data_IF_361613120458
#
_entry.id   IF_361613120458
#
_cell.length_a   1.000
_cell.length_b   1.000
_cell.length_c   1.000
_cell.angle_alpha   90.00
_cell.angle_beta   90.00
_cell.angle_gamma   90.00
#
_symmetry.space_group_name_H-M   'P 1'
#
loop_
_entity.id
_entity.type
_entity.pdbx_description
1 polymer ?
#
# COMPACT_ATOMS: atom_id res chain seq x y z
N UNK A 1 1.96 -15.56 9.61
CA UNK A 1 0.88 -14.88 9.83
C UNK A 1 1.02 -14.46 11.50
N UNK A 2 2.25 -14.35 12.21
CA UNK A 2 2.11 -13.89 13.93
C UNK A 2 2.14 -12.64 14.43
N UNK A 3 2.72 -11.85 12.85
CA UNK A 3 3.09 -10.41 13.41
C UNK A 3 2.32 -9.62 14.26
N UNK A 4 0.74 -9.69 14.65
CA UNK A 4 -0.53 -8.63 15.00
C UNK A 4 -1.31 -9.80 16.01
N UNK A 5 -0.83 -11.06 16.36
CA UNK A 5 -1.28 -11.87 17.58
C UNK A 5 -0.86 -11.25 19.17
N UNK A 6 -0.61 -10.56 18.79
CA UNK A 6 0.23 -9.92 20.56
C UNK A 6 -1.20 -8.63 20.48
N UNK A 7 -1.51 -7.55 19.51
CA UNK A 7 -2.38 -7.07 18.99
C UNK A 7 -3.45 -6.87 19.23
N UNK A 8 -4.16 -8.16 18.94
CA UNK A 8 -5.58 -8.81 18.76
C UNK A 8 -5.93 -9.14 20.28
N UNK A 9 -4.67 -10.14 21.01
CA UNK A 9 -5.12 -10.25 22.63
C UNK A 9 -5.23 -8.71 23.14
N UNK A 10 -4.54 -7.59 23.12
CA UNK A 10 -4.73 -6.35 23.66
C UNK A 10 -5.61 -6.19 23.44
N UNK A 11 -6.50 -5.78 22.55
CA UNK A 11 -7.62 -5.52 21.86
C UNK A 11 -8.57 -6.28 22.50
N UNK A 12 -8.99 -7.60 22.98
CA UNK A 12 -9.51 -8.19 23.05
C UNK A 12 -9.79 -8.08 24.95
N UNK A 13 -8.63 -7.85 25.11
CA UNK A 13 -8.99 -7.33 26.80
C UNK A 13 -9.47 -5.59 26.71
N UNK A 14 -9.21 -4.37 26.09
CA UNK A 14 -9.14 -3.60 25.99
C UNK A 14 -11.18 -3.54 25.49
N UNK A 15 -11.73 -4.06 24.35
CA UNK A 15 -12.63 -3.80 24.14
C UNK A 15 -13.87 -5.15 24.24
N UNK A 16 -12.99 -6.39 24.61
CA UNK A 16 -14.07 -7.53 24.81
C UNK A 16 -13.66 -8.18 23.83
N UNK A 17 -14.47 -9.18 23.37
CA UNK A 17 -14.51 -10.59 22.35
C UNK A 17 -15.22 -9.74 21.45
N UNK A 18 -14.93 -9.87 20.11
CA UNK A 18 -15.16 -9.97 19.25
C UNK A 18 -16.74 -10.36 18.60
N UNK A 19 -17.67 -9.90 18.87
CA UNK A 19 -19.12 -10.66 18.62
C UNK A 19 -19.56 -10.35 16.87
N UNK A 20 -20.87 -10.64 16.29
CA UNK A 20 -21.68 -10.52 15.63
C UNK A 20 -21.68 -9.01 15.40
N UNK A 21 -22.51 -8.51 16.67
CA UNK A 21 -22.81 -7.07 16.63
C UNK A 21 -21.31 -5.91 16.26
N UNK A 22 -20.62 -6.40 16.74
CA UNK A 22 -19.21 -5.90 16.85
C UNK A 22 -18.95 -5.63 15.11
N UNK A 23 -19.08 -6.85 14.41
CA UNK A 23 -19.05 -7.03 13.19
C UNK A 23 -20.10 -5.90 12.27
N UNK A 24 -21.40 -5.72 12.48
CA UNK A 24 -22.06 -5.15 11.95
C UNK A 24 -21.89 -3.91 12.22
N UNK A 25 -21.24 -3.35 13.27
CA UNK A 25 -20.82 -2.16 13.66
C UNK A 25 -19.60 -1.62 13.21
N UNK A 26 -18.66 -2.34 12.62
CA UNK A 26 -17.68 -2.23 11.99
C UNK A 26 -17.49 -1.86 10.81
N UNK A 27 -18.51 -3.09 9.84
CA UNK A 27 -18.88 -3.33 8.51
C UNK A 27 -19.49 -1.50 8.14
N UNK A 28 -20.48 -1.14 8.82
CA UNK A 28 -21.47 -0.06 8.76
C UNK A 28 -20.46 1.27 9.11
N UNK A 29 -19.89 1.46 9.85
CA UNK A 29 -18.79 2.63 10.57
C UNK A 29 -17.38 2.78 9.04
N UNK A 30 -17.00 1.63 8.96
CA UNK A 30 -15.27 1.35 8.30
C UNK A 30 -15.65 0.63 6.99
N UNK A 31 -16.33 0.21 6.83
CA UNK A 31 -16.66 -0.13 5.26
C UNK A 31 -17.86 0.47 4.97
N UNK A 32 -18.77 0.41 4.64
CA UNK A 32 -20.00 2.05 4.50
C UNK A 32 -19.78 2.86 4.47
N UNK A 33 -19.05 3.38 5.65
CA UNK A 33 -19.08 4.51 5.65
C UNK A 33 -17.99 5.59 5.48
N UNK A 34 -16.82 4.72 4.94
CA UNK A 34 -15.73 5.37 3.54
C UNK A 34 -16.42 6.38 2.46
N UNK A 35 -15.40 7.55 2.91
CA UNK A 35 -16.01 8.92 2.00
C UNK A 35 -14.66 9.50 1.48
N UNK A 36 -15.06 10.29 0.52
CA UNK A 36 -14.17 11.22 0.08
C UNK A 36 -14.02 12.73 1.10
N UNK A 37 -14.14 12.67 2.08
CA UNK A 37 -14.02 13.90 3.13
C UNK A 37 -13.18 14.38 3.00
N UNK A 38 -12.07 13.49 3.48
CA UNK A 38 -10.80 13.54 4.11
C UNK A 38 -10.16 13.49 2.82
N UNK A 39 -10.39 13.38 1.28
CA UNK A 39 -9.51 12.66 0.17
C UNK A 39 -8.87 14.55 -0.50
N UNK A 40 -7.99 14.60 -0.78
CA UNK A 40 -7.37 15.68 -1.79
C UNK A 40 -7.71 15.48 -2.95
N UNK A 41 -8.32 16.08 -4.09
CA UNK A 41 -8.60 15.90 -5.70
C UNK A 41 -6.89 16.72 -5.77
N UNK A 42 -6.00 16.13 -6.83
CA UNK A 42 -5.03 16.69 -6.74
C UNK A 42 -4.81 17.47 -7.97
N UNK A 43 -4.74 18.55 -8.48
CA UNK A 43 -4.31 19.52 -8.90
C UNK A 43 -3.06 19.06 -10.15
N UNK A 44 -2.73 19.97 -11.00
CA UNK A 44 -1.05 19.48 -11.77
C UNK A 44 -0.01 19.88 -10.85
N UNK A 45 0.00 20.75 -10.36
CA UNK A 45 0.79 21.30 -9.32
C UNK A 45 0.97 20.40 -7.92
N UNK A 46 -0.15 19.78 -7.11
CA UNK A 46 -0.57 18.69 -6.37
C UNK A 46 0.79 17.67 -6.46
N UNK A 47 0.11 16.92 -7.92
CA UNK A 47 0.77 15.85 -8.15
C UNK A 47 2.06 16.07 -8.57
N UNK A 48 2.28 17.02 -8.94
CA UNK A 48 4.39 17.51 -9.26
C UNK A 48 5.17 17.28 -7.82
N UNK A 49 4.19 18.33 -6.87
CA UNK A 49 4.74 18.31 -5.54
C UNK A 49 5.27 16.78 -5.22
N UNK A 50 3.94 15.88 -5.27
CA UNK A 50 4.08 14.64 -4.42
C UNK A 50 5.16 13.88 -5.23
N UNK A 51 5.58 14.06 -6.12
CA UNK A 51 6.53 13.75 -7.74
C UNK A 51 7.69 13.79 -6.93
N UNK A 52 7.66 14.77 -6.75
CA UNK A 52 8.85 15.64 -6.20
C UNK A 52 9.57 14.78 -4.95
N UNK A 53 8.51 14.42 -3.98
CA UNK A 53 8.96 13.91 -2.94
C UNK A 53 9.49 12.60 -3.09
N UNK A 54 9.12 11.73 -4.43
CA UNK A 54 9.88 10.28 -4.49
C UNK A 54 11.05 10.59 -4.55
N UNK A 55 11.96 11.78 -4.48
CA UNK A 55 13.73 11.72 -4.88
C UNK A 55 13.85 11.35 -3.35
N UNK A 56 13.43 11.64 -2.15
CA UNK A 56 13.97 10.79 -0.90
C UNK A 56 13.99 9.40 -1.30
N UNK A 57 12.36 8.45 -1.09
CA UNK A 57 12.71 6.85 -1.59
C UNK A 57 13.31 6.58 -2.34
N UNK A 58 12.86 7.37 -3.60
CA UNK A 58 13.48 6.19 -5.14
C UNK A 58 14.90 6.49 -5.40
N UNK A 59 15.79 7.56 -4.76
CA UNK A 59 17.29 8.31 -5.44
C UNK A 59 17.72 7.61 -3.49
N UNK A 60 17.90 8.36 -2.74
CA UNK A 60 18.60 8.54 -1.56
C UNK A 60 18.75 7.04 -1.05
N UNK A 61 17.23 6.50 -0.60
CA UNK A 61 17.22 5.07 -0.18
C UNK A 61 17.42 4.19 -1.07
N UNK A 62 16.92 3.98 -2.31
CA UNK A 62 16.82 2.93 -3.05
C UNK A 62 17.68 3.04 -4.11
N UNK A 63 18.52 4.10 -4.51
CA UNK A 63 19.83 4.45 -4.97
C UNK A 63 19.26 4.21 -7.06
N UNK A 64 18.10 5.08 -7.35
CA UNK A 64 17.79 4.54 -8.29
C UNK A 64 18.20 6.07 -8.93
N UNK A 65 17.84 6.00 -10.66
CA UNK A 65 18.63 7.50 -11.23
C UNK A 65 17.60 8.15 -11.38
N UNK A 66 17.72 9.83 -11.42
CA UNK A 66 17.11 10.68 -11.18
C UNK A 66 16.19 10.59 -12.68
N UNK A 67 17.04 9.99 -14.23
CA UNK A 67 16.07 9.63 -15.29
C UNK A 67 15.19 8.78 -15.81
N UNK A 68 15.21 7.76 -14.32
CA UNK A 68 14.07 6.91 -13.72
C UNK A 68 12.68 7.71 -13.29
N UNK A 69 12.99 8.50 -12.66
CA UNK A 69 12.43 9.30 -11.78
C UNK A 69 11.57 9.84 -12.82
N UNK A 70 12.62 10.95 -13.56
CA UNK A 70 11.81 11.99 -14.28
C UNK A 70 11.14 10.94 -15.22
N UNK A 71 11.09 9.79 -15.73
CA UNK A 71 10.23 8.88 -16.76
C UNK A 71 9.22 8.46 -16.21
N UNK A 72 9.28 8.31 -14.84
CA UNK A 72 7.66 8.02 -13.96
C UNK A 72 6.64 9.32 -14.41
N UNK A 73 6.80 10.63 -14.23
CA UNK A 73 6.72 11.51 -14.83
C UNK A 73 5.84 11.87 -16.42
N UNK A 74 6.69 11.69 -17.36
CA UNK A 74 6.60 12.07 -18.72
C UNK A 74 5.88 10.97 -19.49
N UNK A 75 6.05 9.55 -19.42
CA UNK A 75 5.91 8.68 -19.65
C UNK A 75 5.02 8.01 -18.94
N UNK A 76 3.53 8.03 -19.47
CA UNK A 76 2.22 7.75 -18.71
C UNK A 76 2.75 5.99 -19.32
N UNK A 77 3.41 5.36 -20.30
CA UNK A 77 3.13 3.42 -20.23
C UNK A 77 4.37 3.49 -19.19
N UNK A 78 5.18 3.93 -18.65
CA UNK A 78 6.31 3.38 -17.44
C UNK A 78 5.13 2.42 -16.44
N UNK A 79 4.12 3.50 -15.88
CA UNK A 79 3.44 2.42 -14.95
C UNK A 79 2.61 0.79 -15.80
N UNK A 80 1.94 1.26 -16.71
CA UNK A 80 1.77 0.16 -17.52
C UNK A 80 2.80 -0.78 -17.82
N UNK A 81 3.65 -0.50 -18.54
CA UNK A 81 5.07 -1.95 -18.48
C UNK A 81 5.27 -2.34 -17.17
N UNK A 82 5.29 -1.68 -15.98
CA UNK A 82 5.43 -2.27 -14.06
C UNK A 82 4.19 -3.32 -14.56
N UNK A 83 3.28 -2.76 -14.52
CA UNK A 83 2.15 -3.76 -14.45
C UNK A 83 1.72 -5.02 -15.20
N UNK A 84 2.44 -4.94 -16.63
CA UNK A 84 2.95 -6.07 -17.09
C UNK A 84 3.99 -7.52 -16.74
N UNK A 85 4.62 -7.04 -15.53
CA UNK A 85 5.34 -7.70 -14.63
C UNK A 85 4.91 -8.57 -13.75
N UNK A 86 3.79 -8.33 -13.26
CA UNK A 86 2.45 -9.11 -11.99
C UNK A 86 2.54 -10.53 -12.19
N UNK A 87 2.76 -11.30 -13.42
CA UNK A 87 2.67 -12.86 -13.23
C UNK A 87 4.38 -13.24 -13.16
N UNK A 88 5.28 -12.44 -13.35
CA UNK A 88 6.55 -12.98 -13.47
C UNK A 88 7.16 -12.57 -12.27
N UNK A 89 6.61 -11.33 -11.32
CA UNK A 89 6.81 -10.81 -9.88
C UNK A 89 5.83 -12.30 -8.97
N UNK A 90 4.77 -12.62 -9.25
CA UNK A 90 4.21 -13.55 -8.42
C UNK A 90 5.14 -14.99 -8.58
N UNK A 91 5.65 -15.27 -9.62
CA UNK A 91 6.20 -16.61 -9.78
C UNK A 91 7.46 -16.73 -8.74
N UNK A 92 7.77 -15.11 -8.64
CA UNK A 92 9.02 -14.77 -8.01
C UNK A 92 9.35 -15.07 -6.13
N UNK A 93 7.70 -14.16 -5.74
CA UNK A 93 7.55 -14.43 -4.58
C UNK A 93 6.92 -15.73 -4.10
N UNK A 94 6.49 -16.87 -4.88
CA UNK A 94 6.16 -17.92 -4.94
C UNK A 94 7.52 -18.73 -4.19
N UNK A 95 8.10 -18.88 -5.37
CA UNK A 95 9.51 -19.22 -4.83
C UNK A 95 10.02 -18.86 -4.10
N UNK A 96 10.31 -17.56 -3.91
CA UNK A 96 11.01 -16.79 -2.20
C UNK A 96 10.12 -17.78 -1.22
N UNK A 97 8.74 -17.68 -1.17
CA UNK A 97 8.21 -18.36 0.05
C UNK A 97 8.42 -20.07 0.36
N UNK A 98 8.60 -20.73 -1.00
CA UNK A 98 9.36 -21.86 -0.63
C UNK A 98 10.46 -22.18 -0.55
N UNK A 99 11.36 -20.89 -0.71
CA UNK A 99 12.43 -21.26 -0.07
C UNK A 99 13.11 -20.44 1.59
N UNK A 100 11.99 -19.72 2.01
CA UNK A 100 11.99 -19.24 3.21
C UNK A 100 11.69 -20.03 4.30
N UNK A 101 11.05 -21.15 3.77
CA UNK A 101 10.16 -22.27 4.69
C UNK A 101 8.68 -21.77 5.32
N UNK A 102 8.20 -20.85 4.29
CA UNK A 102 6.58 -20.10 4.89
C UNK A 102 5.50 -21.11 4.20
#
# INVERSE_FOLDING_TARGET
MELYSSRVAELREELGEYSPASALKDHHRYMLGLSTEHMLELGYYDRKRIHNLKYFTWIEQQGRTVEELNQQWRDAAYWEALRGQVDEIDKLIREFNRMAGS
#
